data_IF_341616974644
#
_entry.id   IF_341616974644
#
_cell.length_a   1.000
_cell.length_b   1.000
_cell.length_c   1.000
_cell.angle_alpha   90.00
_cell.angle_beta   90.00
_cell.angle_gamma   90.00
#
_symmetry.space_group_name_H-M   'P 1'
#
loop_
_entity.id
_entity.type
_entity.pdbx_description
1 polymer ?
#
# COMPACT_ATOMS: atom_id res chain seq x y z
N UNK A 1 -9.79 -0.90 -16.65
CA UNK A 1 -9.49 -2.13 -16.70
C UNK A 1 -7.84 -1.99 -16.60
N UNK A 2 -7.42 -1.72 -17.82
CA UNK A 2 -5.64 -1.93 -17.47
C UNK A 2 -5.32 -1.09 -16.59
N UNK A 3 -5.62 -0.35 -15.71
CA UNK A 3 -4.87 0.29 -14.82
C UNK A 3 -4.94 -0.35 -13.59
N UNK A 4 -6.44 -1.17 -13.44
CA UNK A 4 -6.18 -2.09 -12.21
C UNK A 4 -5.30 -3.31 -11.56
N UNK A 5 -5.35 -3.38 -13.93
CA UNK A 5 -4.47 -4.64 -13.71
C UNK A 5 -2.95 -4.53 -13.66
N UNK A 6 -2.66 -3.59 -13.94
CA UNK A 6 -1.38 -2.71 -13.77
C UNK A 6 -1.01 -2.95 -11.66
N UNK A 7 -1.60 -2.66 -11.30
CA UNK A 7 -1.80 -2.14 -10.08
C UNK A 7 -1.48 -3.35 -9.46
N UNK A 8 -2.51 -4.25 -9.80
CA UNK A 8 -2.28 -6.16 -9.56
C UNK A 8 -1.56 -7.01 -10.18
N UNK A 9 -0.24 -6.59 -10.19
CA UNK A 9 0.54 -7.22 -11.36
C UNK A 9 1.68 -7.56 -10.40
N UNK A 10 2.49 -8.37 -10.59
CA UNK A 10 3.86 -8.94 -10.13
C UNK A 10 2.98 -10.07 -9.25
N UNK A 11 3.87 -10.48 -8.00
CA UNK A 11 3.82 -11.55 -7.28
C UNK A 11 3.51 -10.90 -5.64
N UNK A 12 2.86 -11.78 -4.98
CA UNK A 12 2.84 -11.13 -3.19
C UNK A 12 4.36 -10.96 -2.65
N UNK A 13 5.71 -11.67 -3.26
CA UNK A 13 6.93 -11.13 -2.67
C UNK A 13 6.95 -9.52 -3.17
N UNK A 14 6.72 -9.24 -4.22
CA UNK A 14 7.33 -7.96 -4.85
C UNK A 14 5.95 -7.18 -4.30
N UNK A 15 4.91 -7.23 -3.83
CA UNK A 15 4.06 -6.07 -3.38
C UNK A 15 4.39 -6.19 -1.31
N UNK A 16 5.14 -6.80 -0.97
CA UNK A 16 5.51 -7.04 0.02
C UNK A 16 6.77 -6.24 0.51
N UNK A 17 7.63 -6.39 -0.45
CA UNK A 17 8.66 -5.01 -1.13
C UNK A 17 8.75 -3.98 -1.39
N UNK A 18 7.26 -3.70 -2.00
CA UNK A 18 6.77 -2.37 -2.29
C UNK A 18 6.21 -1.75 -1.14
N UNK A 19 5.43 -2.90 -0.55
CA UNK A 19 5.48 -1.99 0.86
C UNK A 19 6.28 -1.95 1.94
N UNK A 20 6.66 -2.81 1.94
CA UNK A 20 8.09 -2.45 3.06
C UNK A 20 8.68 -0.77 2.64
N UNK A 21 9.18 -0.54 1.84
CA UNK A 21 9.57 0.48 1.07
C UNK A 21 8.83 1.26 1.07
N UNK A 22 7.67 1.32 1.59
CA UNK A 22 6.47 2.62 2.07
C UNK A 22 6.57 2.88 3.28
N UNK A 23 6.89 1.27 4.38
CA UNK A 23 6.87 1.47 5.63
C UNK A 23 8.10 2.78 5.69
N UNK A 24 9.14 2.28 5.21
CA UNK A 24 10.74 3.31 5.35
C UNK A 24 10.48 4.49 5.37
N UNK A 25 9.99 4.97 4.37
CA UNK A 25 9.40 6.11 4.46
C UNK A 25 8.52 7.24 5.36
N UNK A 26 7.87 5.93 5.62
CA UNK A 26 6.47 6.84 6.63
C UNK A 26 7.83 7.13 8.22
N UNK A 27 8.60 5.91 8.59
CA UNK A 27 9.12 5.65 9.72
C UNK A 27 10.37 6.78 9.37
N UNK A 28 11.17 6.96 8.46
CA UNK A 28 11.71 8.16 8.13
C UNK A 28 11.33 9.53 8.12
N UNK A 29 10.11 9.29 8.35
CA UNK A 29 9.35 10.98 8.34
C UNK A 29 8.95 10.91 9.68
N UNK A 30 9.13 10.26 10.87
CA UNK A 30 8.16 9.53 12.26
C UNK A 30 9.40 9.24 12.95
N UNK A 31 10.69 10.46 13.29
CA UNK A 31 11.43 9.98 13.86
C UNK A 31 11.13 10.39 15.49
N UNK A 32 11.55 9.19 16.47
CA UNK A 32 11.13 8.93 17.85
C UNK A 32 10.83 10.55 18.34
N UNK A 33 9.81 10.83 19.29
CA UNK A 33 9.39 11.80 19.90
C UNK A 33 8.45 13.11 19.27
N UNK A 34 8.60 12.50 17.79
CA UNK A 34 7.71 13.15 16.51
C UNK A 34 6.34 13.36 17.37
N UNK A 35 5.50 14.81 16.98
CA UNK A 35 4.49 14.63 17.42
C UNK A 35 3.18 14.68 16.28
N UNK A 36 2.08 13.65 16.44
CA UNK A 36 1.80 12.54 15.39
C UNK A 36 0.60 13.22 15.69
N UNK A 37 -0.05 14.59 15.26
CA UNK A 37 -1.30 14.89 15.07
C UNK A 37 -2.20 14.95 13.78
N UNK A 38 -3.02 16.20 13.85
CA UNK A 38 -3.76 16.37 12.48
C UNK A 38 -2.53 16.34 11.07
N UNK A 39 -1.43 17.12 11.09
CA UNK A 39 -0.90 17.09 9.66
C UNK A 39 -0.30 16.03 9.46
N UNK A 40 0.39 15.09 10.40
CA UNK A 40 0.39 13.49 10.37
C UNK A 40 -0.37 12.53 9.68
N UNK A 41 -1.52 12.85 10.26
CA UNK A 41 -2.50 11.87 9.82
C UNK A 41 -3.13 12.31 8.47
N UNK A 42 -3.15 13.82 8.06
CA UNK A 42 -3.44 14.43 7.09
C UNK A 42 -1.93 13.98 5.69
N UNK A 43 -1.50 14.30 5.81
CA UNK A 43 0.01 13.64 5.34
C UNK A 43 -0.04 11.96 4.68
N UNK A 44 -0.60 10.99 6.16
CA UNK A 44 -0.90 9.83 5.78
C UNK A 44 -1.49 9.14 5.24
N UNK A 45 -2.90 9.88 5.22
CA UNK A 45 -4.48 9.44 4.87
C UNK A 45 -4.32 8.97 3.34
N UNK A 46 -3.41 9.77 2.29
CA UNK A 46 -3.02 9.54 0.94
C UNK A 46 -2.45 8.15 0.85
N UNK A 47 -1.47 7.83 1.50
CA UNK A 47 -0.76 6.55 1.66
C UNK A 47 -1.72 5.40 1.93
N UNK A 48 -2.26 5.74 3.05
CA UNK A 48 -3.56 4.34 3.63
C UNK A 48 -4.53 4.12 2.97
N UNK A 49 -5.03 5.19 1.77
CA UNK A 49 -5.72 4.97 0.63
C UNK A 49 -5.26 4.46 -0.68
N UNK A 50 -4.03 4.63 -0.96
CA UNK A 50 -3.21 4.12 -2.09
C UNK A 50 -2.77 3.01 -1.67
N UNK A 51 -2.83 2.19 -0.24
CA UNK A 51 -2.48 1.11 0.09
C UNK A 51 -3.90 0.03 0.32
N UNK A 52 -4.90 0.51 0.31
CA UNK A 52 -6.26 -0.48 0.34
C UNK A 52 -6.82 -0.22 -0.29
N UNK A 53 -6.72 -0.01 -1.79
CA UNK A 53 -6.51 -0.07 -3.17
C UNK A 53 -5.92 -0.98 -3.88
N UNK A 54 -4.45 -1.09 -3.44
CA UNK A 54 -3.15 -1.96 -3.94
C UNK A 54 -3.70 -3.48 -3.37
N UNK A 55 -4.13 -3.46 -2.43
CA UNK A 55 -4.59 -4.56 -1.22
C UNK A 55 -5.88 -5.22 -1.80
N UNK A 56 -6.96 -4.58 -2.07
CA UNK A 56 -8.70 -4.49 -3.03
C UNK A 56 -8.13 -5.37 -4.30
N UNK A 57 -7.43 -4.42 -5.29
CA UNK A 57 -7.36 -5.43 -6.13
C UNK A 57 -6.03 -6.32 -6.89
N UNK A 58 -4.98 -6.07 -5.33
CA UNK A 58 -4.34 -7.79 -5.77
C UNK A 58 -5.38 -9.06 -5.21
N UNK A 59 -6.24 -8.75 -3.85
CA UNK A 59 -7.03 -9.81 -3.43
C UNK A 59 -7.83 -10.21 -4.71
N UNK A 60 -8.74 -9.62 -5.41
CA UNK A 60 -9.37 -9.36 -6.49
C UNK A 60 -8.98 -10.43 -7.28
N UNK A 61 -7.27 -10.18 -7.77
CA UNK A 61 -6.76 -10.91 -9.05
C UNK A 61 -6.26 -12.16 -8.31
N UNK A 62 -6.01 -12.33 -6.75
CA UNK A 62 -5.74 -13.79 -6.43
C UNK A 62 -6.87 -14.63 -6.26
N UNK A 63 -8.20 -13.69 -5.85
CA UNK A 63 -9.08 -15.09 -5.75
C UNK A 63 -9.81 -15.04 -7.34
N UNK A 64 -9.72 -14.23 -8.10
CA UNK A 64 -9.72 -15.00 -9.58
C UNK A 64 -9.10 -15.55 -10.25
N UNK A 65 -7.71 -15.94 -9.81
CA UNK A 65 -6.98 -17.17 -10.78
C UNK A 65 -7.03 -18.35 -9.55
N UNK A 66 -7.55 -18.20 -8.42
CA UNK A 66 -7.69 -19.45 -7.26
C UNK A 66 -8.75 -20.37 -7.96
N UNK A 67 -10.27 -19.36 -7.91
CA UNK A 67 -11.35 -19.94 -8.24
C UNK A 67 -11.84 -19.93 -9.72
N UNK A 68 -10.46 -20.07 -10.61
CA UNK A 68 -10.78 -20.15 -12.22
C UNK A 68 -11.52 -21.13 -12.73
#
# INVERSE_FOLDING_TARGET
QAEAEAIAAGTPAEWAAETCGVCQQVYEATPEGANLSYDYVAAQTPVVEQQFLRGGLRLARLLNEIYR
#
